data_IF_866637306515
#
_entry.id   IF_866637306515
#
_cell.length_a   1.000
_cell.length_b   1.000
_cell.length_c   1.000
_cell.angle_alpha   90.00
_cell.angle_beta   90.00
_cell.angle_gamma   90.00
#
_symmetry.space_group_name_H-M   'P 1'
#
loop_
_entity.id
_entity.type
_entity.pdbx_description
1 polymer ?
#
# COMPACT_ATOMS: atom_id res chain seq x y z
N UNK A 1 -3.55 19.07 18.23
CA UNK A 1 -4.08 19.77 17.22
C UNK A 1 -5.27 18.86 17.00
N UNK A 2 -6.38 18.89 17.21
CA UNK A 2 -7.66 17.99 17.09
C UNK A 2 -7.98 17.49 15.28
N UNK A 3 -8.59 16.33 15.53
CA UNK A 3 -8.87 15.73 14.21
C UNK A 3 -9.12 16.49 13.67
N UNK A 4 -9.07 16.36 12.01
CA UNK A 4 -9.12 17.12 11.00
C UNK A 4 -10.25 16.18 10.40
N UNK A 5 -11.68 16.37 10.24
CA UNK A 5 -12.40 15.47 9.35
C UNK A 5 -12.23 15.86 7.89
N UNK A 6 -12.12 14.70 7.42
CA UNK A 6 -12.45 15.17 5.81
C UNK A 6 -13.68 14.48 5.81
N UNK A 7 -14.29 15.58 4.91
CA UNK A 7 -15.64 15.16 4.56
C UNK A 7 -15.70 13.92 3.25
N UNK A 8 -16.43 12.80 3.59
CA UNK A 8 -16.39 11.73 2.42
C UNK A 8 -15.29 10.39 2.52
N UNK A 9 -14.83 10.68 3.99
CA UNK A 9 -14.14 9.12 4.31
C UNK A 9 -15.34 8.24 4.92
N UNK A 10 -15.73 7.42 4.51
CA UNK A 10 -16.86 5.88 4.82
C UNK A 10 -15.63 5.28 4.59
N UNK A 11 -15.57 3.90 5.64
CA UNK A 11 -14.86 2.91 6.59
C UNK A 11 -14.20 1.92 5.74
N UNK A 12 -14.54 1.84 3.98
CA UNK A 12 -14.18 0.24 3.23
C UNK A 12 -12.56 0.55 2.56
N UNK A 13 -12.51 1.44 1.81
CA UNK A 13 -11.51 1.38 0.66
C UNK A 13 -10.63 2.88 0.82
N UNK A 14 -10.09 2.97 2.08
CA UNK A 14 -9.41 4.60 2.36
C UNK A 14 -7.95 4.13 2.32
N UNK A 15 -7.47 4.66 1.00
CA UNK A 15 -6.18 5.11 0.86
C UNK A 15 -5.47 6.33 0.87
N UNK A 16 -4.32 6.16 1.87
CA UNK A 16 -3.61 7.09 2.57
C UNK A 16 -2.26 7.31 1.94
N UNK A 17 -1.53 8.09 1.63
CA UNK A 17 -0.18 8.34 1.30
C UNK A 17 0.59 9.71 1.43
N UNK A 18 1.72 9.93 2.22
CA UNK A 18 2.23 11.26 2.88
C UNK A 18 3.56 11.15 2.83
N UNK A 19 4.32 11.73 2.12
CA UNK A 19 5.81 11.91 1.95
C UNK A 19 6.38 12.79 3.06
N UNK A 20 5.53 13.78 3.47
CA UNK A 20 6.01 14.78 4.68
C UNK A 20 4.61 15.37 5.55
N UNK A 21 5.37 16.27 6.18
CA UNK A 21 4.12 16.83 6.80
C UNK A 21 3.39 18.17 6.21
N UNK A 22 3.49 18.34 4.90
CA UNK A 22 2.68 19.34 4.29
C UNK A 22 2.07 18.95 2.91
N UNK A 23 2.91 17.19 2.87
CA UNK A 23 1.98 16.73 1.62
C UNK A 23 1.46 15.08 1.87
N UNK A 24 0.35 15.06 1.91
CA UNK A 24 -0.53 13.89 1.62
C UNK A 24 -1.10 13.75 0.74
N UNK A 25 -1.72 12.64 0.03
CA UNK A 25 -2.89 12.44 -0.91
C UNK A 25 -3.35 11.41 0.28
N UNK A 26 -4.84 11.75 0.04
CA UNK A 26 -6.19 10.75 0.27
C UNK A 26 -7.41 10.32 -0.44
N UNK A 27 -7.64 9.42 0.05
CA UNK A 27 -8.77 9.08 -1.15
C UNK A 27 -9.93 8.38 -0.17
N UNK A 28 -10.82 8.65 -0.49
CA UNK A 28 -12.28 9.04 -0.06
C UNK A 28 -13.46 7.88 -1.16
N UNK A 29 -14.47 7.56 -0.10
CA UNK A 29 -15.28 6.52 -0.61
C UNK A 29 -16.14 7.30 -2.04
N UNK A 30 -15.90 8.65 -2.01
CA UNK A 30 -16.59 9.27 -3.18
C UNK A 30 -15.55 9.62 -4.36
N UNK A 31 -14.45 8.65 -4.45
CA UNK A 31 -13.58 8.24 -5.50
C UNK A 31 -12.69 9.43 -5.95
N UNK A 32 -13.10 10.42 -4.68
CA UNK A 32 -11.94 11.75 -4.70
C UNK A 32 -10.16 11.36 -4.36
N UNK A 33 -9.76 11.48 -4.94
CA UNK A 33 -8.72 11.59 -4.51
C UNK A 33 -8.06 13.36 -3.89
N UNK A 34 -7.81 13.46 -2.82
CA UNK A 34 -7.23 14.83 -1.93
C UNK A 34 -6.21 14.91 -1.84
N UNK A 35 -5.24 16.47 -2.06
CA UNK A 35 -4.22 16.46 -1.52
C UNK A 35 -4.10 17.44 -0.23
N UNK A 36 -3.52 17.22 0.75
CA UNK A 36 -2.61 18.27 1.67
C UNK A 36 -1.80 18.62 1.23
N UNK A 37 -1.88 20.15 2.05
CA UNK A 37 -0.61 21.05 1.55
C UNK A 37 0.34 21.10 2.91
N UNK A 38 -0.21 21.13 3.85
CA UNK A 38 0.26 21.53 5.20
C UNK A 38 -0.79 22.06 6.08
N UNK A 39 -1.98 22.71 5.50
CA UNK A 39 -3.10 23.20 6.03
C UNK A 39 -4.43 23.13 5.91
N UNK A 40 -4.18 22.67 4.85
CA UNK A 40 -5.57 22.33 4.47
C UNK A 40 -5.83 21.35 2.78
N UNK A 41 -6.47 20.23 2.93
CA UNK A 41 -7.34 19.64 1.74
C UNK A 41 -8.02 20.29 0.75
N UNK A 42 -7.54 19.56 -0.45
CA UNK A 42 -7.95 20.25 -1.65
C UNK A 42 -8.22 19.14 -2.61
N UNK A 43 -9.32 19.19 -3.69
CA UNK A 43 -9.30 17.99 -4.57
C UNK A 43 -8.38 18.60 -5.81
N UNK A 44 -8.07 16.99 -6.17
CA UNK A 44 -7.34 17.21 -7.50
C UNK A 44 -7.90 16.20 -8.35
N UNK A 45 -9.15 16.26 -8.42
CA UNK A 45 -9.87 15.56 -9.41
C UNK A 45 -10.28 14.19 -9.04
N UNK A 46 -10.94 13.28 -9.92
CA UNK A 46 -11.46 12.54 -9.70
C UNK A 46 -10.61 11.40 -10.44
N UNK A 47 -10.21 10.06 -9.74
CA UNK A 47 -9.40 8.96 -9.57
C UNK A 47 -10.41 7.87 -9.48
N UNK A 48 -10.93 6.72 -10.52
CA UNK A 48 -11.93 6.00 -10.10
C UNK A 48 -10.53 4.76 -9.40
N UNK A 49 -9.25 5.33 -8.98
CA UNK A 49 -8.38 4.37 -8.60
C UNK A 49 -8.18 3.51 -7.33
N UNK A 50 -8.36 2.25 -6.64
CA UNK A 50 -7.83 1.60 -5.32
C UNK A 50 -7.05 1.85 -4.69
N UNK A 51 -5.76 1.82 -5.59
CA UNK A 51 -4.60 2.32 -4.45
C UNK A 51 -3.76 3.19 -5.53
N UNK A 52 -3.14 3.95 -4.98
CA UNK A 52 -2.11 4.99 -5.06
C UNK A 52 -0.81 5.09 -4.03
N UNK A 53 0.30 5.31 -4.19
CA UNK A 53 1.41 5.66 -3.58
C UNK A 53 1.99 6.79 -4.25
N UNK A 54 2.84 7.81 -3.69
CA UNK A 54 3.54 8.81 -3.78
C UNK A 54 5.06 9.00 -3.32
N UNK A 55 5.84 8.95 -4.56
CA UNK A 55 7.15 8.73 -3.91
C UNK A 55 8.09 10.40 -3.64
N UNK A 56 7.31 11.77 -3.97
CA UNK A 56 7.52 12.97 -4.00
C UNK A 56 5.94 13.51 -4.08
N UNK A 57 6.25 15.06 -3.44
CA UNK A 57 5.16 15.72 -3.81
C UNK A 57 4.77 16.01 -5.64
N UNK A 58 5.80 15.50 -6.32
CA UNK A 58 5.60 16.00 -7.70
C UNK A 58 5.41 14.69 -8.62
N UNK A 59 5.36 13.08 -8.25
CA UNK A 59 4.90 11.92 -8.47
C UNK A 59 4.14 10.90 -7.34
N UNK A 60 2.92 10.83 -7.51
CA UNK A 60 2.40 9.95 -7.23
C UNK A 60 1.85 9.07 -8.32
N UNK A 61 1.63 7.42 -8.43
CA UNK A 61 0.82 6.95 -9.24
C UNK A 61 -0.17 5.75 -8.55
N UNK A 62 -1.39 5.68 -9.42
CA UNK A 62 -2.80 5.36 -9.06
C UNK A 62 -3.00 4.14 -9.96
N UNK A 63 -3.31 3.12 -9.68
CA UNK A 63 -3.92 1.58 -10.28
C UNK A 63 -5.18 1.82 -9.42
N UNK A 64 -6.13 1.07 -10.58
CA UNK A 64 -7.69 0.87 -10.61
C UNK A 64 -7.47 -0.71 -10.01
N UNK A 65 -8.50 -0.78 -9.26
CA UNK A 65 -8.70 -2.28 -9.04
C UNK A 65 -10.18 -2.94 -9.94
N UNK A 66 -10.91 -1.73 -10.01
CA UNK A 66 -12.37 -2.37 -10.99
C UNK A 66 -13.04 -1.19 -10.68
N UNK A 67 -13.13 -0.49 -11.95
CA UNK A 67 -14.07 -0.14 -12.31
C UNK A 67 -15.24 -0.74 -12.72
N UNK A 68 -16.54 -1.15 -11.80
CA UNK A 68 -18.08 -1.67 -12.72
C UNK A 68 -18.11 -1.40 -14.16
N UNK A 69 -17.61 -0.48 -14.87
CA UNK A 69 -17.98 -0.57 -16.29
C UNK A 69 -17.48 -1.51 -17.05
N UNK A 70 -17.96 -3.17 -17.52
CA UNK A 70 -17.57 -3.64 -18.89
C UNK A 70 -16.86 -3.02 -19.95
N UNK A 71 -16.68 -1.80 -19.80
CA UNK A 71 -16.13 -0.73 -21.02
C UNK A 71 -14.98 -1.08 -21.13
N UNK A 72 -13.87 -1.09 -20.35
CA UNK A 72 -12.80 -1.14 -20.14
C UNK A 72 -12.22 -2.54 -19.66
N UNK A 73 -11.57 -3.08 -20.59
CA UNK A 73 -10.73 -4.27 -20.01
C UNK A 73 -9.30 -4.37 -19.42
N UNK A 74 -9.17 -3.19 -19.77
CA UNK A 74 -7.42 -2.72 -18.96
C UNK A 74 -7.77 -1.98 -18.11
N UNK A 75 -6.65 -2.44 -17.04
CA UNK A 75 -6.48 -1.64 -15.84
C UNK A 75 -5.45 -0.27 -15.97
N UNK A 76 -6.71 0.62 -15.61
CA UNK A 76 -6.03 2.55 -15.54
C UNK A 76 -5.13 2.45 -14.84
N UNK A 77 -4.02 3.21 -14.65
CA UNK A 77 -3.17 3.76 -14.22
C UNK A 77 -3.02 5.34 -14.64
N UNK A 78 -2.39 5.94 -13.65
CA UNK A 78 -2.43 7.39 -13.38
C UNK A 78 -1.54 8.09 -13.10
N UNK A 79 -0.95 8.74 -13.31
CA UNK A 79 0.35 9.11 -12.77
C UNK A 79 0.38 10.94 -12.26
N UNK A 80 0.32 11.70 -11.09
CA UNK A 80 0.52 12.57 -10.90
C UNK A 80 1.82 13.24 -10.74
N UNK A 81 1.73 14.57 -11.31
CA UNK A 81 2.82 15.65 -11.93
C UNK A 81 2.93 16.78 -10.58
N UNK A 82 2.29 16.46 -9.71
CA UNK A 82 2.39 18.08 -8.56
C UNK A 82 1.08 18.72 -9.16
N UNK A 83 0.72 18.72 -10.07
CA UNK A 83 -0.58 19.72 -10.51
C UNK A 83 -1.76 18.41 -10.90
N UNK A 84 -1.74 17.67 -11.72
CA UNK A 84 -3.05 17.10 -12.51
C UNK A 84 -2.15 15.17 -12.76
N UNK A 85 -3.52 14.67 -12.59
CA UNK A 85 -3.40 13.34 -12.77
C UNK A 85 -3.37 13.29 -14.62
N UNK A 86 -2.41 12.02 -15.40
CA UNK A 86 -2.59 11.70 -16.81
C UNK A 86 -2.22 10.28 -16.86
N UNK A 87 -3.06 10.10 -17.42
CA UNK A 87 -3.12 8.18 -17.62
C UNK A 87 -1.71 8.22 -18.03
N UNK A 88 -1.53 6.68 -18.00
CA UNK A 88 -0.29 5.82 -18.23
C UNK A 88 -0.63 4.97 -19.31
N UNK A 89 -0.15 5.25 -20.48
CA UNK A 89 -0.39 4.09 -21.42
C UNK A 89 -0.34 3.35 -21.05
N UNK A 90 -0.89 1.58 -21.74
CA UNK A 90 -0.39 0.16 -21.47
C UNK A 90 -0.70 -0.16 -20.05
N UNK A 91 -1.20 -0.30 -19.42
CA UNK A 91 -1.24 -1.48 -18.38
C UNK A 91 -2.28 -2.34 -18.71
N UNK A 92 -1.94 -2.94 -19.80
CA UNK A 92 -2.40 -3.64 -20.83
C UNK A 92 -2.13 -5.25 -20.57
N UNK A 93 -1.70 -5.41 -19.57
CA UNK A 93 -0.98 -6.91 -18.94
C UNK A 93 -1.38 -7.01 -17.27
N UNK A 94 -1.75 -6.24 -16.74
CA UNK A 94 -2.48 -6.64 -15.15
C UNK A 94 -3.61 -7.61 -15.52
N UNK A 95 -4.13 -8.63 -15.16
CA UNK A 95 -5.08 -9.34 -15.37
C UNK A 95 -5.88 -9.11 -14.20
N UNK A 96 -7.13 -8.66 -14.61
CA UNK A 96 -8.60 -8.31 -13.96
C UNK A 96 -8.48 -8.65 -12.28
N UNK A 97 -8.09 -8.59 -11.25
CA UNK A 97 -8.09 -8.90 -10.06
C UNK A 97 -8.52 -8.06 -9.00
N UNK A 98 -9.22 -7.48 -8.15
CA UNK A 98 -9.96 -6.94 -7.18
C UNK A 98 -8.68 -6.22 -6.48
N UNK A 99 -8.71 -5.87 -5.42
CA UNK A 99 -7.76 -5.01 -4.72
C UNK A 99 -6.48 -5.14 -4.99
N UNK A 100 -6.25 -3.83 -5.23
CA UNK A 100 -4.37 -3.54 -5.80
C UNK A 100 -3.82 -3.48 -4.60
N UNK A 101 -2.57 -3.46 -4.30
CA UNK A 101 -1.70 -2.80 -3.64
C UNK A 101 -0.63 -2.26 -4.22
N UNK A 102 -0.08 -1.06 -3.78
CA UNK A 102 1.20 -0.39 -4.76
C UNK A 102 1.94 0.42 -3.60
N UNK A 103 3.26 -0.07 -4.00
CA UNK A 103 4.20 1.30 -3.38
C UNK A 103 5.22 1.41 -4.15
N UNK A 104 5.58 2.93 -4.22
CA UNK A 104 6.46 3.48 -4.98
C UNK A 104 8.09 4.20 -3.87
N UNK A 105 9.17 3.98 -4.18
CA UNK A 105 10.00 4.48 -3.71
C UNK A 105 10.44 5.54 -4.57
N UNK A 106 10.28 5.92 -5.70
CA UNK A 106 10.84 6.64 -6.93
C UNK A 106 9.90 7.13 -8.05
N UNK A 107 9.56 8.38 -9.34
CA UNK A 107 9.07 7.95 -10.25
C UNK A 107 9.43 7.11 -11.23
N UNK A 108 10.53 6.29 -11.33
CA UNK A 108 11.01 5.65 -11.87
C UNK A 108 10.87 3.60 -11.12
N UNK A 109 10.05 3.50 -9.87
CA UNK A 109 10.60 2.49 -9.55
C UNK A 109 9.09 2.52 -8.33
N UNK A 110 7.85 2.18 -9.29
CA UNK A 110 6.75 1.39 -8.27
C UNK A 110 5.96 -0.12 -8.06
N UNK A 111 6.14 -1.03 -7.08
CA UNK A 111 5.57 -1.90 -7.36
C UNK A 111 3.97 -2.03 -7.22
N UNK A 112 3.18 -2.61 -8.14
CA UNK A 112 1.85 -2.80 -7.95
C UNK A 112 1.76 -4.72 -7.43
N UNK A 113 0.90 -5.34 -6.70
CA UNK A 113 0.54 -6.65 -6.53
C UNK A 113 -1.19 -6.41 -6.84
N UNK A 114 -1.35 -7.10 -8.08
CA UNK A 114 -2.72 -7.66 -8.07
C UNK A 114 -3.57 -8.77 -7.82
N UNK A 115 -4.48 -8.96 -7.27
CA UNK A 115 -5.74 -9.61 -5.95
C UNK A 115 -4.98 -10.82 -6.77
N UNK A 116 -5.45 -11.18 -7.98
CA UNK A 116 -4.65 -12.36 -8.68
C UNK A 116 -3.04 -12.91 -8.03
N UNK A 117 -2.42 -12.15 -7.33
CA UNK A 117 -1.43 -12.55 -6.69
C UNK A 117 0.27 -12.06 -7.60
N UNK A 118 -0.22 -11.30 -8.81
CA UNK A 118 0.87 -10.98 -9.41
C UNK A 118 1.51 -9.47 -9.14
N UNK A 119 3.09 -9.56 -9.39
CA UNK A 119 3.52 -8.92 -9.00
C UNK A 119 4.00 -7.96 -10.22
N UNK A 120 3.76 -6.31 -10.10
CA UNK A 120 4.42 -5.55 -11.77
C UNK A 120 5.28 -4.57 -11.06
N UNK A 121 6.36 -4.69 -11.88
CA UNK A 121 7.36 -3.11 -11.48
C UNK A 121 6.88 -1.93 -12.38
N UNK A 122 6.84 -0.84 -12.36
CA UNK A 122 6.85 0.22 -13.07
C UNK A 122 7.93 1.21 -13.16
N UNK A 123 8.64 1.14 -14.37
CA UNK A 123 9.91 1.48 -14.35
C UNK A 123 9.93 3.51 -14.91
N UNK A 124 8.63 4.13 -14.54
CA UNK A 124 8.63 5.40 -15.21
C UNK A 124 8.04 5.92 -16.12
N UNK A 125 8.28 4.47 -17.47
CA UNK A 125 7.57 4.68 -18.45
C UNK A 125 6.11 3.37 -19.26
N UNK A 126 6.50 2.20 -18.38
CA UNK A 126 6.26 1.06 -18.46
C UNK A 126 5.90 0.10 -17.48
N UNK A 127 5.51 -1.00 -17.86
CA UNK A 127 5.12 -1.69 -16.76
C UNK A 127 6.27 -2.95 -16.83
N UNK A 128 6.33 -4.13 -16.40
CA UNK A 128 7.76 -4.93 -16.03
C UNK A 128 5.89 -6.45 -16.92
N UNK A 129 6.64 -7.24 -17.16
CA UNK A 129 5.88 -8.82 -17.40
C UNK A 129 5.38 -8.91 -16.14
N UNK A 130 3.85 -9.57 -15.80
CA UNK A 130 3.94 -10.16 -14.44
C UNK A 130 4.61 -11.20 -14.15
N UNK A 131 4.96 -10.83 -12.65
CA UNK A 131 5.79 -12.29 -12.12
C UNK A 131 4.66 -12.79 -11.02
N UNK A 132 4.28 -13.96 -11.16
CA UNK A 132 3.17 -14.72 -10.18
C UNK A 132 4.18 -15.01 -8.28
N UNK A 133 3.82 -14.25 -7.97
CA UNK A 133 4.08 -14.78 -6.34
C UNK A 133 3.22 -15.63 -5.43
N UNK A 134 1.52 -15.64 -6.00
CA UNK A 134 1.01 -16.71 -5.36
C UNK A 134 -0.56 -16.84 -6.24
N UNK A 135 -1.15 -17.90 -6.58
CA UNK A 135 -2.41 -18.21 -6.89
C UNK A 135 -3.16 -17.95 -6.61
N UNK A 136 -4.70 -16.60 -6.54
CA UNK A 136 -5.71 -17.25 -5.63
C UNK A 136 -6.45 -17.04 -7.25
N UNK A 137 -7.84 -17.93 -6.82
CA UNK A 137 -9.09 -17.75 -7.43
C UNK A 137 -10.09 -17.17 -7.30
N UNK A 138 -9.79 -15.92 -6.46
CA UNK A 138 -10.84 -14.94 -6.30
C UNK A 138 -9.92 -13.94 -5.87
N UNK A 139 -10.84 -12.63 -5.70
CA UNK A 139 -9.93 -11.45 -5.10
C UNK A 139 -9.38 -11.68 -3.72
N UNK A 140 -8.07 -11.09 -3.67
CA UNK A 140 -7.66 -11.50 -1.98
C UNK A 140 -6.64 -10.38 -2.09
N UNK A 141 -6.85 -9.27 -1.13
CA UNK A 141 -6.15 -8.36 -0.43
C UNK A 141 -4.84 -8.56 0.21
N UNK A 142 -3.79 -7.96 -0.70
CA UNK A 142 -2.26 -8.21 -0.44
C UNK A 142 -1.87 -6.63 0.28
N UNK A 143 -0.67 -6.92 0.72
CA UNK A 143 0.16 -5.04 1.17
C UNK A 143 1.37 -5.37 0.82
N UNK A 144 2.00 -4.25 0.50
CA UNK A 144 2.94 -3.74 -0.33
C UNK A 144 3.91 -2.74 0.33
N UNK A 145 4.93 -2.99 1.11
CA UNK A 145 5.93 -1.83 1.37
C UNK A 145 7.13 -1.71 0.99
N UNK A 146 7.72 -1.19 -0.03
CA UNK A 146 9.18 -0.90 -0.62
C UNK A 146 9.63 0.23 0.72
N UNK A 147 10.81 -0.74 0.54
CA UNK A 147 11.78 0.61 1.55
C UNK A 147 12.84 1.42 0.61
N UNK A 148 13.56 0.27 -0.22
CA UNK A 148 14.03 1.05 -1.24
C UNK A 148 13.68 0.14 -2.72
N UNK A 149 14.78 0.77 -4.16
CA UNK A 149 14.42 0.11 -5.65
C UNK A 149 14.86 -1.47 -5.20
N UNK A 150 15.30 -1.82 -4.43
CA UNK A 150 16.26 -3.05 -4.62
C UNK A 150 15.70 -3.87 -2.92
N UNK A 151 14.59 -3.56 -2.29
CA UNK A 151 13.70 -3.98 -1.11
C UNK A 151 12.29 -3.88 -1.27
N UNK A 152 11.21 -4.88 -1.31
CA UNK A 152 9.86 -4.91 -1.15
C UNK A 152 9.54 -5.70 -0.35
N UNK A 153 8.01 -5.85 0.49
CA UNK A 153 8.07 -7.08 0.85
C UNK A 153 6.29 -6.75 0.69
N UNK A 154 6.02 -8.25 0.72
CA UNK A 154 4.13 -8.23 0.25
C UNK A 154 4.04 -9.11 1.50
N UNK A 155 2.92 -8.83 2.14
CA UNK A 155 2.03 -9.37 2.74
C UNK A 155 0.74 -9.96 2.07
N UNK A 156 1.04 -11.53 2.11
CA UNK A 156 -0.38 -12.30 1.56
C UNK A 156 -1.37 -13.23 1.80
N UNK A 157 -1.18 -12.58 3.35
CA UNK A 157 -2.12 -13.55 4.63
C UNK A 157 -1.92 -15.16 5.13
N UNK A 158 -2.52 -15.38 4.28
CA UNK A 158 -2.93 -17.09 3.79
C UNK A 158 -1.60 -17.68 3.18
N UNK A 159 -1.23 -17.07 2.00
CA UNK A 159 -0.07 -17.02 0.91
C UNK A 159 0.95 -16.73 1.38
N UNK A 160 1.40 -15.98 2.61
CA UNK A 160 2.29 -15.96 3.38
C UNK A 160 3.51 -14.23 2.68
N UNK A 161 4.61 -13.95 3.05
CA UNK A 161 5.36 -13.24 2.77
C UNK A 161 5.89 -13.14 1.72
N UNK A 162 6.34 -12.39 1.05
CA UNK A 162 7.20 -12.47 -0.31
C UNK A 162 8.09 -11.01 -0.41
N UNK A 163 9.47 -11.15 -0.71
CA UNK A 163 10.54 -10.46 -0.50
C UNK A 163 10.88 -10.32 -1.91
N UNK A 164 11.26 -8.81 -2.34
CA UNK A 164 12.25 -8.14 -3.56
C UNK A 164 13.43 -8.34 -3.48
N UNK A 165 14.42 -8.63 -3.86
CA UNK A 165 15.87 -8.09 -3.84
C UNK A 165 16.09 -7.44 -4.59
N UNK A 166 15.77 -6.94 -5.58
CA UNK A 166 15.90 -5.51 -6.61
C UNK A 166 15.88 -6.48 -7.69
N UNK A 167 16.06 -7.62 -8.33
CA UNK A 167 16.17 -8.66 -9.21
C UNK A 167 15.04 -9.79 -9.40
N UNK A 168 14.60 -10.42 -8.30
CA UNK A 168 13.92 -11.68 -8.25
C UNK A 168 13.03 -11.33 -6.93
N UNK A 169 11.97 -12.23 -7.04
CA UNK A 169 10.96 -12.24 -5.87
C UNK A 169 11.07 -13.80 -5.12
N UNK A 170 11.36 -13.54 -3.54
CA UNK A 170 11.30 -15.15 -3.22
C UNK A 170 10.10 -14.93 -1.79
N UNK A 171 9.19 -16.47 -1.43
CA UNK A 171 8.37 -16.54 -0.46
C UNK A 171 9.72 -16.09 0.58
N UNK A 172 9.38 -15.70 1.86
CA UNK A 172 10.34 -15.19 3.07
C UNK A 172 9.93 -16.18 4.25
N UNK A 173 8.47 -16.37 4.58
CA UNK A 173 7.75 -16.81 5.48
C UNK A 173 6.47 -17.66 5.81
N UNK A 174 5.58 -18.30 5.82
CA UNK A 174 4.63 -18.50 6.18
C UNK A 174 3.62 -17.46 7.18
N UNK A 175 3.65 -16.41 7.60
CA UNK A 175 3.36 -15.02 8.00
C UNK A 175 2.07 -14.85 7.55
N UNK A 176 1.43 -15.25 9.02
CA UNK A 176 -0.01 -14.24 9.33
C UNK A 176 0.06 -13.20 9.78
N UNK A 177 0.01 -11.98 9.01
CA UNK A 177 -0.10 -10.68 8.81
C UNK A 177 -0.09 -10.06 8.06
N UNK A 178 -1.19 -9.02 7.85
CA UNK A 178 -1.31 -7.66 6.68
C UNK A 178 -2.49 -6.99 7.59
N UNK A 179 -2.36 -5.89 7.63
CA UNK A 179 -1.15 -4.89 6.74
C UNK A 179 0.38 -5.54 7.32
N UNK A 180 1.28 -4.52 6.03
CA UNK A 180 2.50 -4.42 6.52
C UNK A 180 3.24 -3.36 5.84
N UNK A 181 4.60 -2.94 7.15
CA UNK A 181 4.83 -1.56 6.58
C UNK A 181 6.46 -1.56 6.79
N UNK A 182 7.62 -1.21 6.01
CA UNK A 182 8.83 -1.42 6.05
C UNK A 182 9.44 -0.34 5.81
N UNK A 183 10.19 0.10 6.89
CA UNK A 183 11.04 1.41 7.10
C UNK A 183 12.80 1.16 6.39
N UNK A 184 12.83 -0.05 6.42
CA UNK A 184 14.76 -0.40 6.15
C UNK A 184 14.43 -1.76 5.16
N UNK A 185 15.21 -2.15 4.59
CA UNK A 185 15.68 -3.88 4.58
C UNK A 185 15.75 -4.66 5.40
N UNK A 186 16.38 -3.75 6.68
CA UNK A 186 16.25 -4.95 7.77
C UNK A 186 15.66 -4.48 8.76
N UNK A 187 14.15 -3.54 8.73
CA UNK A 187 13.04 -3.79 9.27
C UNK A 187 11.93 -3.50 8.81
N UNK A 188 11.04 -4.62 9.19
CA UNK A 188 9.53 -4.28 8.69
C UNK A 188 8.70 -4.84 9.65
N UNK A 189 7.49 -4.32 9.41
CA UNK A 189 6.29 -4.45 10.61
C UNK A 189 5.16 -5.18 10.05
N UNK A 190 4.61 -6.37 10.45
CA UNK A 190 3.46 -6.85 10.02
C UNK A 190 2.39 -6.64 10.64
N UNK A 191 1.14 -6.97 11.00
CA UNK A 191 0.44 -6.87 12.52
C UNK A 191 -0.89 -7.78 11.74
N UNK A 192 -1.94 -8.36 12.95
CA UNK A 192 -2.72 -9.74 11.87
C UNK A 192 -3.84 -9.28 13.50
N UNK A 193 -4.93 -9.52 12.64
CA UNK A 193 -6.29 -9.12 12.76
C UNK A 193 -6.41 -9.65 14.29
N UNK A 194 -5.70 -10.29 14.73
CA UNK A 194 -5.73 -10.84 16.27
C UNK A 194 -5.28 -10.11 17.22
N UNK A 195 -4.39 -9.03 17.00
CA UNK A 195 -3.82 -7.90 17.60
C UNK A 195 -2.73 -8.38 17.78
N UNK A 196 -2.18 -9.20 17.18
CA UNK A 196 -0.66 -9.66 17.19
C UNK A 196 0.10 -8.69 16.54
N UNK A 197 1.92 -8.76 16.51
CA UNK A 197 2.49 -8.03 15.46
C UNK A 197 3.64 -9.09 15.49
N UNK A 198 4.35 -9.15 14.34
CA UNK A 198 6.25 -9.64 13.82
C UNK A 198 6.85 -8.32 13.28
N UNK A 199 7.93 -8.69 13.69
CA UNK A 199 8.97 -8.14 12.86
C UNK A 199 10.07 -8.40 12.22
N UNK A 200 10.51 -8.06 11.13
CA UNK A 200 11.35 -8.75 10.00
C UNK A 200 12.96 -7.62 10.21
N UNK A 201 13.90 -8.54 11.15
CA UNK A 201 15.18 -8.14 10.94
C UNK A 201 16.19 -8.22 10.09
N UNK A 202 15.80 -8.61 8.54
CA UNK A 202 16.31 -8.66 7.63
C UNK A 202 16.34 -9.98 6.84
N UNK A 203 16.38 -10.87 8.12
CA UNK A 203 16.82 -12.02 7.85
C UNK A 203 15.26 -12.97 7.98
N UNK A 204 14.94 -12.59 9.53
CA UNK A 204 14.13 -13.62 9.76
C UNK A 204 12.98 -12.95 10.24
N UNK A 205 11.52 -13.41 10.70
CA UNK A 205 10.59 -12.93 11.35
C UNK A 205 10.37 -13.08 12.76
N UNK A 206 10.40 -12.10 13.53
CA UNK A 206 9.64 -12.59 15.15
C UNK A 206 8.77 -13.44 15.35
N UNK A 207 9.14 -14.04 16.03
CA UNK A 207 7.87 -14.57 16.96
C UNK A 207 6.59 -13.85 16.95
N UNK A 208 5.03 -14.18 16.96
CA UNK A 208 4.01 -13.03 17.23
C UNK A 208 4.29 -12.83 18.64
N UNK A 209 4.22 -11.16 18.84
CA UNK A 209 3.79 -10.68 19.87
C UNK A 209 2.62 -9.81 20.32
N UNK A 210 1.78 -9.66 20.87
CA UNK A 210 0.47 -8.55 21.27
C UNK A 210 0.94 -7.58 21.41
N UNK A 211 -0.15 -6.59 21.13
CA UNK A 211 0.23 -5.05 21.09
C UNK A 211 -0.06 -4.83 22.53
N UNK A 212 0.52 -3.88 23.34
CA UNK A 212 0.38 -3.60 24.80
C UNK A 212 0.46 -1.95 24.41
N UNK A 213 -1.34 -1.77 25.14
CA UNK A 213 -2.08 -2.26 25.34
C UNK A 213 -3.12 -3.31 24.25
N UNK A 214 -3.77 -4.43 24.34
CA UNK A 214 -4.07 -5.34 23.64
C UNK A 214 -5.30 -4.39 22.81
N UNK A 215 -5.19 -4.28 21.51
CA UNK A 215 -5.04 -4.08 20.53
C UNK A 215 -7.21 -4.62 20.29
N UNK A 216 -7.98 -3.95 20.14
CA UNK A 216 -9.30 -4.66 20.12
C UNK A 216 -9.12 -4.87 18.26
N UNK A 217 -9.56 -6.78 18.13
CA UNK A 217 -9.48 -7.15 16.69
C UNK A 217 -9.49 -5.93 15.31
N UNK A 218 -8.90 -6.57 14.46
CA UNK A 218 -8.81 -6.07 13.35
C UNK A 218 -7.70 -4.40 12.86
N UNK A 219 -6.71 -4.82 12.57
CA UNK A 219 -5.47 -3.57 12.29
C UNK A 219 -5.75 -3.07 11.08
N UNK A 220 -6.46 -1.94 10.62
CA UNK A 220 -6.49 -1.91 9.31
C UNK A 220 -5.45 -1.31 8.39
N UNK A 221 -4.20 -0.56 9.21
CA UNK A 221 -3.50 0.01 8.72
C UNK A 221 -1.79 -0.17 10.02
N UNK A 222 -0.77 -0.17 9.29
CA UNK A 222 0.62 0.07 9.81
C UNK A 222 1.22 0.80 9.06
N UNK A 223 2.37 2.12 9.50
CA UNK A 223 3.19 2.56 9.21
C UNK A 223 4.40 2.73 10.20
N UNK A 224 5.47 2.87 9.25
CA UNK A 224 6.42 2.14 10.16
C UNK A 224 7.54 3.16 9.49
N UNK A 225 7.81 4.40 9.78
CA UNK A 225 9.46 5.50 9.62
C UNK A 225 10.57 5.12 10.27
N UNK A 226 10.58 4.37 11.26
CA UNK A 226 12.21 3.28 11.21
C UNK A 226 11.78 2.12 12.20
N UNK A 227 12.96 1.60 12.44
CA UNK A 227 12.98 0.17 13.82
C UNK A 227 12.87 0.55 14.72
N UNK A 228 12.42 2.18 15.28
CA UNK A 228 11.83 2.37 16.70
C UNK A 228 10.56 3.23 16.84
N UNK A 229 9.87 3.28 15.49
CA UNK A 229 8.89 4.74 15.63
C UNK A 229 7.78 3.72 14.82
N UNK A 230 6.79 2.88 15.22
CA UNK A 230 5.52 2.36 14.20
C UNK A 230 4.22 2.90 14.78
N UNK A 231 3.56 3.47 14.01
CA UNK A 231 1.77 3.99 14.35
C UNK A 231 0.98 3.38 13.67
N UNK A 232 -0.03 1.81 14.78
CA UNK A 232 -1.21 1.41 13.81
C UNK A 232 -2.31 1.67 13.99
N UNK A 233 -3.38 1.53 13.30
CA UNK A 233 -4.94 2.16 13.69
C UNK A 233 -5.68 0.88 13.35
N UNK A 234 -6.40 0.37 14.68
CA UNK A 234 -7.64 0.10 14.46
C UNK A 234 -9.07 0.59 14.12
N UNK A 235 -9.62 -0.48 13.90
CA UNK A 235 -11.19 0.04 13.11
C UNK A 235 -12.40 0.81 14.08
N UNK A 236 -11.56 0.89 14.90
CA UNK A 236 -12.67 1.91 16.06
C UNK A 236 -12.17 3.43 16.13
N UNK A 237 -10.89 3.50 15.41
CA UNK A 237 -10.13 5.00 15.66
C UNK A 237 -8.66 4.55 16.39
N UNK A 238 -8.08 3.96 17.54
CA UNK A 238 -7.21 3.96 18.02
C UNK A 238 -6.12 3.90 17.31
N UNK A 239 -5.41 4.63 17.89
CA UNK A 239 -3.95 4.55 17.41
C UNK A 239 -2.87 4.34 18.23
N UNK A 240 -2.45 3.18 18.16
CA UNK A 240 -1.43 2.33 18.84
C UNK A 240 0.65 3.02 18.38
N UNK A 241 1.14 3.27 19.18
CA UNK A 241 2.33 3.67 18.59
C UNK A 241 3.93 2.66 19.49
N UNK A 242 4.06 1.62 18.45
CA UNK A 242 5.17 0.53 18.97
C UNK A 242 6.68 1.27 19.06
N UNK A 243 7.22 1.43 19.54
CA UNK A 243 8.84 1.21 20.32
C UNK A 243 9.45 0.63 20.36
N UNK A 244 10.55 0.17 19.91
CA UNK A 244 11.26 -1.08 20.15
C UNK A 244 12.32 -0.71 20.71
#
# INVERSE_FOLDING_TARGET
MGPVTVEGFDSRHDSLSCISSSFCMARGDDNYIRRYNGSSWSDTGSSASNAFSCASATFCLAVDGFLGSQAEPNGLAATYNGKSWSAVPDFNNAPYAGDNALSCVSPTFCVAIAGSGNAFIYDGTSWSKPVSLYSSSGEFESHISCASTTFCMVGAGQFGAFTYNGTSWSKTASIVGEPISCSSPTFCMAVADDGTQVTYDGTSWSAPAAFEPPAVALLPSVSCVSSSFCAVVDFVGNVFIGRS
#
